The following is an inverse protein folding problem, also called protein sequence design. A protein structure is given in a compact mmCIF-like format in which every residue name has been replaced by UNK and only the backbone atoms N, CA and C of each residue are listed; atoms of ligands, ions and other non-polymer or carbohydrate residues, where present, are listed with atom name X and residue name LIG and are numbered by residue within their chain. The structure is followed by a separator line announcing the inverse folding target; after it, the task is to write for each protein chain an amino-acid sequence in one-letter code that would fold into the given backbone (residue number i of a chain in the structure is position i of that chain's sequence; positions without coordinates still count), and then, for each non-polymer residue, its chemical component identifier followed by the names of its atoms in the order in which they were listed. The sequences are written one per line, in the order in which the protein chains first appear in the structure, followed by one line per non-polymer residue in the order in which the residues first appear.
data_IF_556329031812
#
_entry.id   IF_556329031812
#
_cell.length_a   1.000
_cell.length_b   1.000
_cell.length_c   1.000
_cell.angle_alpha   90.00
_cell.angle_beta   90.00
_cell.angle_gamma   90.00
#
_symmetry.space_group_name_H-M   'P 1'
#
loop_
_entity.id
_entity.type
_entity.pdbx_description
1 polymer ?
#
# COMPACT_ATOMS: atom_id res chain seq x y z
N UNK A 1 24.98 -17.69 1.22
CA UNK A 1 24.01 -17.69 1.73
C UNK A 1 23.45 -16.33 2.31
N UNK A 2 22.66 -15.15 1.43
CA UNK A 2 22.12 -14.24 2.28
C UNK A 2 20.71 -14.29 2.72
N UNK A 3 20.53 -14.11 3.99
CA UNK A 3 19.70 -14.25 4.79
C UNK A 3 18.85 -12.91 4.46
N UNK A 4 17.49 -12.78 3.91
CA UNK A 4 16.41 -11.56 3.57
C UNK A 4 16.43 -10.80 4.88
N UNK A 5 16.90 -9.87 4.61
CA UNK A 5 16.27 -8.70 5.45
C UNK A 5 14.98 -8.46 4.99
N UNK A 6 13.69 -8.59 5.84
CA UNK A 6 12.23 -9.16 5.71
C UNK A 6 12.38 -7.90 6.56
N UNK A 7 12.25 -6.31 5.75
CA UNK A 7 11.83 -5.02 6.16
C UNK A 7 10.87 -4.90 6.17
N UNK A 8 9.86 -4.88 7.16
CA UNK A 8 8.57 -4.28 7.22
C UNK A 8 8.79 -2.74 7.31
N UNK A 9 8.08 -2.03 6.49
CA UNK A 9 8.41 -0.39 6.57
C UNK A 9 6.84 0.16 6.03
N UNK A 10 6.73 0.81 7.59
CA UNK A 10 5.80 1.83 7.16
C UNK A 10 6.31 3.27 6.46
N UNK A 11 5.57 3.12 5.05
CA UNK A 11 5.84 4.16 3.94
C UNK A 11 5.52 5.66 4.90
N UNK A 12 5.44 6.06 5.57
CA UNK A 12 4.63 7.19 5.99
C UNK A 12 5.49 8.10 7.24
N UNK A 13 6.49 7.71 7.56
CA UNK A 13 7.41 8.59 8.54
C UNK A 13 7.38 9.66 8.29
N UNK A 14 6.91 10.89 9.24
CA UNK A 14 6.84 12.55 9.16
C UNK A 14 8.03 12.68 8.42
N UNK A 15 8.08 13.52 7.86
CA UNK A 15 8.82 14.20 6.29
C UNK A 15 9.81 13.06 5.07
N UNK A 16 9.46 12.46 5.33
CA UNK A 16 9.79 11.30 3.73
C UNK A 16 9.52 12.27 2.78
N UNK A 17 10.43 12.57 1.84
CA UNK A 17 9.95 13.36 0.95
C UNK A 17 9.29 12.08 -0.30
N UNK A 18 8.71 12.41 -0.86
CA UNK A 18 8.28 11.43 -2.23
C UNK A 18 9.73 10.88 -3.17
N UNK A 19 10.36 11.50 -3.59
CA UNK A 19 11.48 11.24 -4.31
C UNK A 19 12.60 10.45 -3.54
N UNK A 20 12.82 10.35 -2.35
CA UNK A 20 13.60 9.89 -1.16
C UNK A 20 12.79 8.23 -1.16
N UNK A 21 11.41 8.37 -1.17
CA UNK A 21 10.99 7.44 -1.00
C UNK A 21 11.23 6.39 -2.28
N UNK A 22 11.46 6.76 -3.43
CA UNK A 22 11.55 6.24 -4.58
C UNK A 22 12.58 5.50 -4.71
N UNK A 23 13.55 6.48 -4.30
CA UNK A 23 15.05 5.98 -4.62
C UNK A 23 15.46 5.31 -3.18
N UNK A 24 14.63 5.12 -2.36
CA UNK A 24 14.87 3.72 -1.28
C UNK A 24 14.20 2.95 -1.35
N UNK A 25 13.11 2.25 -2.59
CA UNK A 25 12.56 1.23 -2.65
C UNK A 25 13.27 0.27 -3.86
N UNK A 26 13.79 1.32 -4.80
CA UNK A 26 14.85 1.19 -5.95
C UNK A 26 16.25 0.06 -5.38
N UNK A 27 16.70 0.71 -4.07
CA UNK A 27 17.47 0.35 -3.60
C UNK A 27 16.89 -0.82 -2.37
N UNK A 28 16.15 -1.24 -2.06
CA UNK A 28 15.62 -1.69 -0.92
C UNK A 28 14.49 -2.75 -1.20
N UNK A 29 14.47 -3.91 -0.87
CA UNK A 29 13.48 -5.02 -1.13
C UNK A 29 12.75 -4.96 0.25
N UNK A 30 11.04 -4.08 0.57
CA UNK A 30 10.38 -3.99 1.18
C UNK A 30 9.36 -5.57 1.35
N UNK A 31 9.01 -6.45 2.00
CA UNK A 31 8.67 -7.56 2.04
C UNK A 31 6.85 -6.76 2.28
N UNK A 32 7.09 -6.02 3.65
CA UNK A 32 5.66 -5.45 4.12
C UNK A 32 5.50 -4.18 4.24
N UNK A 33 4.71 -3.19 3.39
CA UNK A 33 4.48 -2.31 3.77
C UNK A 33 3.22 -1.53 4.28
N UNK A 34 3.14 -0.47 5.12
CA UNK A 34 1.83 0.48 5.51
C UNK A 34 2.05 0.77 4.82
N UNK A 35 0.68 1.90 4.15
CA UNK A 35 0.52 2.77 3.98
C UNK A 35 -0.96 3.35 3.47
N UNK A 36 -1.28 4.75 3.77
CA UNK A 36 -2.24 5.33 3.07
C UNK A 36 -2.69 5.42 1.68
N UNK A 37 -3.90 5.07 1.10
CA UNK A 37 -4.34 4.67 -0.28
C UNK A 37 -3.61 5.84 -1.32
N UNK A 38 -3.90 7.19 -0.89
CA UNK A 38 -3.22 8.16 -1.78
C UNK A 38 -1.79 8.24 -2.15
N UNK A 39 -0.97 7.72 -0.97
CA UNK A 39 0.40 7.49 -1.25
C UNK A 39 0.82 6.07 -2.32
N UNK A 40 0.15 5.30 -1.36
CA UNK A 40 0.64 3.98 -2.19
C UNK A 40 0.32 4.28 -4.12
N UNK A 41 -0.58 4.79 -4.41
CA UNK A 41 -0.93 4.87 -5.59
C UNK A 41 0.10 5.94 -6.32
N UNK A 42 0.54 6.85 -5.54
CA UNK A 42 1.68 7.41 -6.25
C UNK A 42 2.99 7.59 -5.94
N UNK A 43 2.85 6.28 -5.17
CA UNK A 43 4.78 5.40 -5.83
C UNK A 43 3.93 3.91 -6.65
N UNK A 44 2.97 3.96 -7.31
CA UNK A 44 2.85 2.96 -8.12
C UNK A 44 2.78 3.78 -9.11
N UNK A 45 2.36 4.84 -9.56
CA UNK A 45 2.24 5.96 -10.70
C UNK A 45 3.57 6.52 -11.12
N UNK A 46 4.61 6.41 -10.12
CA UNK A 46 6.19 6.76 -10.36
C UNK A 46 6.70 5.19 -10.42
N UNK A 47 6.29 3.95 -10.37
CA UNK A 47 6.47 2.78 -11.18
C UNK A 47 8.02 2.63 -9.71
N UNK A 48 7.72 3.08 -8.27
CA UNK A 48 9.04 3.16 -7.75
C UNK A 48 8.76 1.44 -6.71
N UNK A 49 7.43 1.52 -6.91
CA UNK A 49 6.81 -0.05 -6.70
C UNK A 49 6.26 -1.46 -7.36
N UNK A 50 7.16 -2.23 -7.26
CA UNK A 50 6.72 -3.39 -8.13
C UNK A 50 5.68 -4.46 -7.56
N UNK A 51 4.24 -4.61 -8.01
CA UNK A 51 3.56 -5.37 -7.81
C UNK A 51 3.82 -6.86 -8.36
N UNK A 52 4.71 -7.05 -8.93
CA UNK A 52 4.92 -8.39 -9.48
C UNK A 52 4.82 -9.53 -8.44
N UNK A 53 5.55 -9.63 -7.30
CA UNK A 53 5.70 -10.07 -6.08
C UNK A 53 4.79 -9.76 -5.01
N UNK A 54 4.03 -9.26 -5.29
CA UNK A 54 3.27 -8.72 -4.21
C UNK A 54 1.90 -10.14 -4.38
N UNK A 55 1.69 -10.75 -2.69
CA UNK A 55 0.96 -12.03 -3.14
C UNK A 55 -0.56 -11.62 -2.24
N UNK A 56 -0.56 -10.32 -0.79
CA UNK A 56 -1.18 -10.26 -0.81
C UNK A 56 -2.02 -8.78 -0.27
N UNK A 57 -2.98 -8.07 0.51
CA UNK A 57 -3.16 -6.74 0.61
C UNK A 57 -3.96 -6.99 1.63
N UNK A 58 -3.55 -6.37 3.02
CA UNK A 58 -4.53 -6.24 3.91
C UNK A 58 -4.99 -5.06 3.88
N UNK A 59 -6.35 -4.79 3.89
CA UNK A 59 -7.19 -3.56 4.30
C UNK A 59 -7.94 -4.11 6.24
N UNK A 60 -6.85 -2.91 6.51
CA UNK A 60 -7.69 -2.74 8.12
C UNK A 60 -8.78 -1.59 8.16
N UNK A 61 -9.95 -2.34 8.64
CA UNK A 61 -11.14 -1.49 8.99
C UNK A 61 -11.68 -1.36 10.19
N UNK A 62 -10.71 -2.10 10.99
CA UNK A 62 -10.73 -2.43 12.25
C UNK A 62 -10.66 -0.77 13.19
N UNK A 63 -10.26 0.03 12.73
CA UNK A 63 -10.02 1.12 13.89
C UNK A 63 -10.77 2.04 13.27
N UNK A 64 -11.49 2.89 14.58
CA UNK A 64 -12.51 3.71 14.26
C UNK A 64 -11.76 4.98 14.81
N UNK A 65 -12.15 5.65 13.72
CA UNK A 65 -11.98 7.51 14.46
C UNK A 65 -12.49 7.81 15.70
N UNK A 66 -12.06 8.77 16.16
CA UNK A 66 -12.87 9.51 17.46
C UNK A 66 -13.93 10.08 17.29
N UNK A 67 -14.43 9.80 15.64
CA UNK A 67 -16.08 9.88 15.59
C UNK A 67 -17.14 8.50 14.45
N UNK A 68 -16.04 7.56 15.70
CA UNK A 68 -16.81 6.18 14.64
C UNK A 68 -16.89 5.79 13.51
N UNK A 69 -15.60 6.37 13.13
CA UNK A 69 -16.00 6.40 11.65
C UNK A 69 -15.04 5.31 11.28
N UNK A 70 -15.36 3.97 10.19
CA UNK A 70 -14.36 2.87 9.48
C UNK A 70 -13.49 3.71 8.42
N UNK A 71 -12.52 2.92 8.10
CA UNK A 71 -11.89 3.73 7.12
C UNK A 71 -12.82 3.94 5.70
N UNK A 72 -13.83 2.78 5.69
CA UNK A 72 -14.75 2.71 4.61
C UNK A 72 -15.47 3.73 4.63
N UNK A 73 -16.23 4.15 5.99
CA UNK A 73 -17.22 4.51 6.04
C UNK A 73 -16.88 6.15 5.74
N UNK A 74 -15.14 6.86 5.71
CA UNK A 74 -14.92 8.58 5.08
C UNK A 74 -14.50 8.60 3.60
N UNK A 75 -15.67 9.40 2.92
CA UNK A 75 -15.71 9.49 1.85
C UNK A 75 -14.01 9.87 1.01
N UNK A 76 -14.09 10.38 1.90
CA UNK A 76 -12.46 10.77 1.13
C UNK A 76 -11.54 9.28 0.99
N UNK A 77 -11.17 8.66 1.95
CA UNK A 77 -10.37 7.29 2.28
C UNK A 77 -11.05 6.64 1.19
N UNK A 78 -11.95 6.33 1.40
CA UNK A 78 -12.97 5.46 0.32
C UNK A 78 -12.73 5.81 -1.33
N UNK A 79 -13.01 7.03 -1.55
CA UNK A 79 -12.51 7.70 -2.82
C UNK A 79 -11.09 7.36 -3.55
N UNK A 80 -9.83 7.07 -2.43
CA UNK A 80 -8.74 6.55 -2.62
C UNK A 80 -8.80 5.13 -3.08
N UNK A 81 -9.19 4.22 -2.07
CA UNK A 81 -9.31 2.91 -1.89
C UNK A 81 -10.02 2.66 -3.07
N UNK A 82 -11.29 2.89 -3.73
CA UNK A 82 -11.70 2.56 -5.05
C UNK A 82 -10.48 3.09 -6.03
N UNK A 83 -10.01 4.14 -5.85
CA UNK A 83 -9.32 4.51 -7.34
C UNK A 83 -7.84 3.50 -7.12
N UNK A 84 -7.12 3.05 -5.91
CA UNK A 84 -6.35 1.57 -6.07
C UNK A 84 -6.72 0.87 -6.18
N UNK A 85 -7.67 -0.05 -6.21
CA UNK A 85 -8.89 -0.72 -6.60
C UNK A 85 -8.88 -0.76 -7.88
N UNK A 86 -9.65 0.37 -8.45
CA UNK A 86 -9.43 0.43 -10.09
C UNK A 86 -7.73 0.31 -10.88
N UNK A 87 -7.00 0.87 -10.38
CA UNK A 87 -5.44 0.83 -10.62
C UNK A 87 -5.25 -0.61 -10.87
N UNK A 88 -3.87 -0.35 -10.98
CA UNK A 88 -3.07 -1.57 -11.28
C UNK A 88 -2.64 -2.22 -10.56
N UNK A 89 -3.08 -2.45 -8.92
CA UNK A 89 -3.32 -3.22 -7.96
C UNK A 89 -4.97 -4.06 -8.36
N UNK A 90 -5.91 -3.34 -9.16
CA UNK A 90 -7.08 -4.32 -8.97
C UNK A 90 -7.16 -5.44 -10.09
N UNK A 91 -6.23 -4.82 -11.16
CA UNK A 91 -5.95 -5.89 -12.17
C UNK A 91 -5.20 -6.84 -11.88
N UNK A 92 -4.52 -6.72 -10.85
CA UNK A 92 -3.29 -7.92 -10.45
C UNK A 92 -4.58 -8.72 -9.18
N UNK A 93 -5.29 -8.23 -8.67
CA UNK A 93 -6.49 -8.88 -7.71
C UNK A 93 -7.19 -9.63 -8.42
N UNK A 94 -7.56 -8.88 -10.10
CA UNK A 94 -9.05 -9.84 -10.72
C UNK A 94 -7.79 -10.88 -11.64
N UNK A 95 -6.96 -10.50 -11.94
CA UNK A 95 -5.83 -12.01 -12.43
C UNK A 95 -5.91 -13.16 -11.27
N UNK A 96 -6.40 -12.86 -10.06
CA UNK A 96 -6.35 -14.09 -8.83
C UNK A 96 -5.05 -13.90 -8.01
N UNK A 97 -4.09 -12.84 -8.94
CA UNK A 97 -2.59 -13.08 -8.45
C UNK A 97 -1.93 -12.46 -6.46
N UNK A 98 -3.36 -11.41 -6.82
CA UNK A 98 -2.92 -10.72 -5.05
C UNK A 98 -4.47 -10.89 -4.50
N UNK A 99 -4.51 -11.34 -3.28
CA UNK A 99 -5.60 -11.68 -2.32
C UNK A 99 -5.75 -10.58 -1.89
N UNK A 100 -6.73 -10.21 -1.16
CA UNK A 100 -7.32 -9.30 -0.64
C UNK A 100 -7.74 -9.88 0.81
N UNK A 101 -7.32 -9.44 1.74
CA UNK A 101 -7.82 -10.00 3.42
C UNK A 101 -8.18 -8.54 3.81
N UNK A 102 -9.64 -8.06 4.49
CA UNK A 102 -10.39 -7.04 5.38
C UNK A 102 -10.56 -7.74 6.35
N UNK A 103 -9.87 -6.53 7.40
CA UNK A 103 -10.05 -7.36 8.90
C UNK A 103 -10.46 -6.00 9.69
#
# INVERSE_FOLDING_TARGET
MLGGANVARQLFAKHFKLQQHVDYLSKTRVSVAVATPGRLQQLLEQGALSLAALSHVLLDESHRDAKERTLCAVPELRTEVVALMRGALGTRIREGNVQVVVY
#
